data_IF_396438523031
#
_entry.id   IF_396438523031
#
_cell.length_a   1.000
_cell.length_b   1.000
_cell.length_c   1.000
_cell.angle_alpha   90.00
_cell.angle_beta   90.00
_cell.angle_gamma   90.00
#
_symmetry.space_group_name_H-M   'P 1'
#
loop_
_entity.id
_entity.type
_entity.pdbx_description
1 polymer ?
#
# COMPACT_ATOMS: atom_id res chain seq x y z
N UNK A 1 -9.83 -23.37 10.03
CA UNK A 1 -10.86 -22.03 9.68
C UNK A 1 -11.26 -22.51 8.45
N UNK A 2 -12.81 -21.88 8.64
CA UNK A 2 -13.82 -21.91 7.56
C UNK A 2 -13.27 -21.02 6.22
N UNK A 3 -13.41 -21.56 5.48
CA UNK A 3 -12.90 -21.41 3.48
C UNK A 3 -13.77 -20.48 3.26
N UNK A 4 -14.86 -20.50 3.85
CA UNK A 4 -15.78 -19.46 3.38
C UNK A 4 -15.69 -18.11 3.53
N UNK A 5 -14.96 -17.77 5.22
CA UNK A 5 -14.79 -16.57 6.01
C UNK A 5 -13.25 -16.37 5.37
N UNK A 6 -12.70 -17.11 5.26
CA UNK A 6 -10.79 -16.88 4.50
C UNK A 6 -11.51 -16.37 2.89
N UNK A 7 -12.28 -16.86 2.01
CA UNK A 7 -12.63 -15.90 0.80
C UNK A 7 -13.39 -14.59 0.76
N UNK A 8 -14.27 -14.75 1.95
CA UNK A 8 -15.15 -13.42 2.72
C UNK A 8 -13.39 -12.30 2.91
N UNK A 9 -12.85 -12.56 3.86
CA UNK A 9 -11.88 -11.61 4.09
C UNK A 9 -10.71 -11.38 3.11
N UNK A 10 -10.89 -12.07 2.08
CA UNK A 10 -9.85 -11.98 1.20
C UNK A 10 -10.46 -10.61 0.12
N UNK A 11 -11.85 -11.29 -0.29
CA UNK A 11 -12.50 -10.41 -1.25
C UNK A 11 -12.65 -8.73 -0.52
N UNK A 12 -12.77 -8.55 0.51
CA UNK A 12 -12.91 -7.29 1.13
C UNK A 12 -11.65 -6.66 1.55
N UNK A 13 -10.44 -7.75 1.71
CA UNK A 13 -9.50 -6.73 1.41
C UNK A 13 -8.64 -6.83 0.05
N UNK A 14 -9.35 -7.47 -0.73
CA UNK A 14 -9.44 -6.41 -1.90
C UNK A 14 -9.67 -5.55 -2.80
N UNK A 15 -11.35 -5.55 -2.53
CA UNK A 15 -12.10 -4.24 -2.59
C UNK A 15 -11.59 -3.14 -1.89
N UNK A 16 -10.73 -3.50 -0.83
CA UNK A 16 -10.08 -2.15 -0.06
C UNK A 16 -9.02 -1.79 -0.82
N UNK A 17 -8.29 -2.69 -1.37
CA UNK A 17 -7.28 -2.10 -1.65
C UNK A 17 -7.74 -1.65 -3.30
N UNK A 18 -8.31 -2.17 -4.06
CA UNK A 18 -8.59 -1.55 -5.25
C UNK A 18 -9.22 0.11 -4.94
N UNK A 19 -10.04 -0.17 -4.18
CA UNK A 19 -11.03 1.81 -3.62
C UNK A 19 -9.40 2.55 -3.28
N UNK A 20 -8.36 2.36 -2.41
CA UNK A 20 -7.52 2.99 -2.60
C UNK A 20 -6.41 3.51 -3.72
N UNK A 21 -6.33 1.86 -4.40
CA UNK A 21 -5.49 2.31 -5.40
C UNK A 21 -5.81 3.35 -6.72
N UNK A 22 -7.56 2.72 -6.32
CA UNK A 22 -7.87 4.09 -7.65
C UNK A 22 -7.74 5.54 -7.29
N UNK A 23 -8.23 5.78 -6.27
CA UNK A 23 -7.62 7.19 -6.04
C UNK A 23 -6.18 7.98 -5.41
N UNK A 24 -5.37 6.79 -5.41
CA UNK A 24 -4.09 7.54 -5.52
C UNK A 24 -3.72 7.19 -7.03
N UNK A 25 -4.25 6.34 -7.69
CA UNK A 25 -3.66 6.38 -9.61
C UNK A 25 -4.48 8.26 -9.70
N UNK A 26 -5.48 8.58 -9.24
CA UNK A 26 -6.23 10.10 -9.52
C UNK A 26 -5.33 10.62 -9.27
N UNK A 27 -5.11 10.84 -7.94
CA UNK A 27 -3.81 11.73 -7.33
C UNK A 27 -2.53 11.89 -8.34
N UNK A 28 -1.93 10.68 -8.22
CA UNK A 28 -1.33 10.72 -9.03
C UNK A 28 -1.05 11.25 -10.18
N UNK A 29 -2.12 10.69 -11.11
CA UNK A 29 -2.07 12.03 -12.45
C UNK A 29 -2.77 13.09 -12.42
N UNK A 30 -2.91 13.64 -11.47
CA UNK A 30 -3.52 15.20 -10.93
C UNK A 30 -1.63 15.91 -11.08
N UNK A 31 -0.60 14.86 -9.73
CA UNK A 31 0.30 15.30 -9.74
C UNK A 31 1.44 15.73 -10.81
N UNK A 32 1.28 14.87 -11.98
CA UNK A 32 1.97 14.61 -13.27
C UNK A 32 2.82 15.79 -13.33
N UNK A 33 2.01 16.75 -13.87
CA UNK A 33 2.41 18.13 -14.39
C UNK A 33 3.63 18.56 -13.24
N UNK A 34 3.89 18.11 -11.84
CA UNK A 34 4.52 18.80 -11.09
C UNK A 34 5.76 18.00 -10.38
N UNK A 35 5.68 16.96 -11.11
CA UNK A 35 6.47 15.84 -10.82
C UNK A 35 7.95 15.99 -11.90
N UNK A 36 9.27 15.29 -11.54
CA UNK A 36 9.19 15.10 -9.84
C UNK A 36 9.43 16.38 -9.20
N UNK A 37 8.86 15.88 -7.89
CA UNK A 37 9.04 16.99 -6.93
C UNK A 37 10.14 17.24 -6.36
N UNK A 38 10.37 18.69 -6.42
CA UNK A 38 11.76 19.24 -5.95
C UNK A 38 11.57 19.91 -4.84
N UNK A 39 12.36 20.71 -4.45
CA UNK A 39 12.55 21.20 -3.15
C UNK A 39 11.46 22.74 -3.12
N UNK A 40 12.18 23.42 -4.28
CA UNK A 40 11.90 24.50 -5.42
C UNK A 40 10.36 24.13 -5.26
N UNK A 41 9.81 23.41 -6.10
CA UNK A 41 8.50 23.30 -6.27
C UNK A 41 7.51 23.16 -4.85
N UNK A 42 7.64 22.31 -4.21
CA UNK A 42 7.00 21.89 -3.01
C UNK A 42 7.05 23.25 -2.37
N UNK A 43 7.70 24.11 -2.44
CA UNK A 43 7.58 25.44 -1.77
C UNK A 43 6.48 26.56 -2.83
N UNK A 44 6.06 26.19 -3.85
CA UNK A 44 5.52 26.75 -4.96
C UNK A 44 4.14 25.94 -4.86
N UNK A 45 3.67 25.21 -4.19
CA UNK A 45 2.79 24.39 -4.48
C UNK A 45 1.56 25.40 -4.40
N UNK A 46 0.42 25.67 -5.43
CA UNK A 46 -1.32 26.02 -4.80
C UNK A 46 -1.95 25.00 -4.02
N UNK A 47 -2.59 25.69 -3.35
CA UNK A 47 -3.72 25.39 -2.71
C UNK A 47 -4.37 23.70 -2.69
N UNK A 48 -4.40 24.26 -4.09
CA UNK A 48 -5.32 22.55 -4.83
C UNK A 48 -4.22 21.50 -5.02
N UNK A 49 -3.03 21.67 -5.17
CA UNK A 49 -1.76 21.16 -5.50
C UNK A 49 -1.41 20.33 -3.92
N UNK A 50 -1.34 21.21 -3.01
CA UNK A 50 -1.25 20.57 -1.43
C UNK A 50 -2.63 19.80 -1.25
N UNK A 51 -3.67 20.03 -1.56
CA UNK A 51 -4.88 19.08 -1.36
C UNK A 51 -4.42 17.66 -2.30
N UNK A 52 -4.16 17.92 -3.47
CA UNK A 52 -3.83 16.57 -4.02
C UNK A 52 -2.75 15.72 -3.46
N UNK A 53 -1.91 15.80 -3.03
CA UNK A 53 -0.57 15.56 -2.67
C UNK A 53 -0.78 14.97 -1.06
N UNK A 54 -2.04 16.01 -0.25
CA UNK A 54 -2.38 14.84 0.78
C UNK A 54 -3.09 13.85 0.84
N UNK A 55 -4.19 14.42 -0.32
CA UNK A 55 -4.88 13.22 -0.84
C UNK A 55 -3.59 11.70 -1.43
N UNK A 56 -2.67 12.06 -2.00
CA UNK A 56 -2.12 11.30 -2.38
C UNK A 56 -1.45 10.56 -1.57
N UNK A 57 -0.73 10.66 -0.75
CA UNK A 57 0.06 10.64 0.78
C UNK A 57 -0.70 9.80 1.85
N UNK A 58 -2.16 10.03 1.78
CA UNK A 58 -3.34 9.18 2.73
C UNK A 58 -3.66 8.22 2.16
N UNK A 59 -3.75 7.70 0.58
CA UNK A 59 -4.16 6.53 -0.33
C UNK A 59 -2.84 6.02 -0.18
N UNK A 60 -1.59 6.49 -0.92
CA UNK A 60 -0.73 5.62 -0.62
C UNK A 60 -0.34 4.87 1.17
N UNK A 61 -0.44 5.51 2.10
CA UNK A 61 -0.55 4.92 2.95
C UNK A 61 -1.68 3.87 3.38
N UNK A 62 -2.76 4.23 3.30
CA UNK A 62 -4.07 3.75 3.50
C UNK A 62 -3.67 2.12 2.69
N UNK A 63 -3.31 2.21 1.35
CA UNK A 63 -2.99 1.22 0.47
C UNK A 63 -2.26 -0.02 0.92
N UNK A 64 -0.69 1.02 1.02
CA UNK A 64 0.01 0.12 2.13
C UNK A 64 -0.54 -0.74 3.10
N UNK A 65 -1.33 -0.08 4.19
CA UNK A 65 -1.98 -0.87 5.33
C UNK A 65 -3.07 -1.72 4.83
N UNK A 66 -3.64 -1.86 3.84
CA UNK A 66 -4.75 -2.57 3.61
C UNK A 66 -3.75 -3.92 2.84
N UNK A 67 -2.95 -3.77 2.05
CA UNK A 67 -2.28 -4.57 1.71
C UNK A 67 -1.11 -5.55 2.61
N UNK A 68 -0.70 -5.01 3.48
CA UNK A 68 0.23 -6.02 4.10
C UNK A 68 -0.25 -6.22 5.48
N UNK A 69 -1.72 -5.74 6.03
CA UNK A 69 -1.93 -5.84 7.05
C UNK A 69 -3.33 -6.96 7.03
N UNK A 70 -4.29 -6.59 5.74
CA UNK A 70 -5.17 -7.30 6.00
C UNK A 70 -5.35 -8.59 3.94
N UNK A 71 -4.21 -8.09 3.08
CA UNK A 71 -4.69 -8.87 1.82
C UNK A 71 -3.67 -9.90 1.54
N UNK A 72 -2.51 -9.16 2.39
CA UNK A 72 -1.57 -10.65 2.65
C UNK A 72 -1.49 -11.51 3.32
N UNK A 73 -1.93 -11.52 4.60
CA UNK A 73 -2.53 -12.22 5.44
C UNK A 73 -3.73 -13.21 4.83
N UNK A 74 -4.61 -12.95 4.54
CA UNK A 74 -5.59 -13.13 4.25
C UNK A 74 -5.74 -14.40 2.83
N UNK A 75 -4.91 -14.04 2.26
CA UNK A 75 -4.32 -14.70 0.45
C UNK A 75 -3.52 -15.36 1.25
N UNK A 76 -2.70 -15.65 2.53
CA UNK A 76 -1.79 -16.76 2.94
C UNK A 76 -3.01 -17.99 3.63
N UNK A 77 -4.09 -17.00 4.04
CA UNK A 77 -5.24 -18.21 4.93
C UNK A 77 -5.94 -18.81 3.76
N UNK A 78 -6.05 -18.00 2.63
CA UNK A 78 -7.02 -18.94 1.83
C UNK A 78 -6.09 -19.96 0.73
N UNK A 79 -4.80 -19.67 1.47
CA UNK A 79 -3.74 -20.85 0.39
C UNK A 79 -3.25 -21.82 2.04
N UNK A 80 -4.06 -22.10 3.06
CA UNK A 80 -3.43 -22.55 4.08
C UNK A 80 -2.07 -22.70 4.68
N UNK A 81 -1.63 -21.46 4.44
CA UNK A 81 -0.40 -21.12 4.84
C UNK A 81 -0.05 -20.59 6.18
N UNK A 82 0.64 -21.54 7.31
CA UNK A 82 0.81 -21.18 8.41
C UNK A 82 1.01 -20.02 8.96
N UNK A 83 1.38 -18.58 8.09
CA UNK A 83 2.06 -18.03 8.61
C UNK A 83 1.47 -16.85 9.12
N UNK A 84 0.66 -17.08 10.07
CA UNK A 84 -0.77 -15.87 10.88
C UNK A 84 0.68 -15.26 11.99
N UNK A 85 1.38 -16.47 12.81
CA UNK A 85 2.39 -15.81 13.46
C UNK A 85 3.41 -15.41 13.28
N UNK A 86 3.91 -15.08 12.06
CA UNK A 86 5.05 -14.82 11.38
C UNK A 86 5.29 -13.76 11.21
N UNK A 87 6.56 -12.67 11.00
CA UNK A 87 6.77 -11.73 10.55
C UNK A 87 6.58 -11.32 9.40
N UNK A 88 6.74 -9.99 9.29
CA UNK A 88 6.02 -9.46 7.90
C UNK A 88 6.67 -10.50 6.59
N UNK A 89 8.44 -10.32 7.19
CA UNK A 89 9.40 -10.52 5.66
C UNK A 89 8.84 -11.85 5.39
N UNK A 90 8.69 -12.90 6.74
CA UNK A 90 8.62 -14.08 6.43
C UNK A 90 7.05 -14.22 5.18
N UNK A 91 6.05 -13.67 5.58
CA UNK A 91 4.84 -13.49 4.64
C UNK A 91 5.37 -12.97 3.40
N UNK A 92 6.31 -12.22 3.09
CA UNK A 92 6.54 -11.32 1.64
C UNK A 92 7.69 -12.44 1.01
N UNK A 93 8.37 -12.98 1.53
CA UNK A 93 8.85 -14.27 0.86
C UNK A 93 8.47 -15.11 0.89
N UNK A 94 7.08 -15.45 1.69
CA UNK A 94 6.63 -16.96 1.58
C UNK A 94 6.02 -16.65 0.21
N UNK A 95 4.93 -15.14 0.14
CA UNK A 95 4.42 -14.94 -0.65
C UNK A 95 4.75 -15.07 -2.73
N UNK A 96 6.21 -14.36 -2.15
CA UNK A 96 7.22 -14.56 -3.75
C UNK A 96 7.46 -15.66 -4.06
N UNK A 97 8.03 -16.23 -3.38
CA UNK A 97 8.27 -18.17 -3.85
C UNK A 97 6.84 -18.82 -4.39
N UNK A 98 6.10 -18.54 -3.81
CA UNK A 98 4.14 -18.96 -4.27
C UNK A 98 3.80 -18.09 -5.79
N UNK A 99 4.81 -17.03 -6.17
CA UNK A 99 4.55 -16.30 -7.40
C UNK A 99 3.53 -15.32 -7.07
N UNK A 100 2.94 -15.01 -5.93
CA UNK A 100 2.11 -13.48 -5.83
C UNK A 100 2.56 -12.38 -6.00
N UNK A 101 3.81 -12.45 -5.48
CA UNK A 101 4.73 -11.06 -5.55
C UNK A 101 5.60 -11.42 -6.42
N UNK A 102 6.16 -10.40 -7.04
CA UNK A 102 7.53 -10.27 -7.74
C UNK A 102 8.54 -9.88 -7.15
N UNK A 103 8.69 -9.32 -5.68
CA UNK A 103 9.89 -8.95 -5.29
C UNK A 103 9.18 -8.42 -3.78
N UNK A 104 9.43 -9.08 -2.69
CA UNK A 104 9.78 -8.86 -1.33
C UNK A 104 10.56 -7.70 -0.84
N UNK A 105 11.60 -7.59 -1.64
CA UNK A 105 12.33 -6.73 -0.98
C UNK A 105 11.95 -5.22 -1.19
N UNK A 106 11.77 -5.22 -2.78
CA UNK A 106 11.09 -3.52 -3.22
C UNK A 106 9.43 -4.12 -2.17
N UNK A 107 9.12 -4.75 -1.79
CA UNK A 107 7.74 -4.24 -1.17
C UNK A 107 8.33 -3.50 0.08
N UNK A 108 9.13 -4.78 0.63
CA UNK A 108 9.70 -3.67 2.19
C UNK A 108 10.77 -2.35 2.04
N UNK A 109 11.32 -2.52 0.90
CA UNK A 109 11.35 -0.66 0.87
C UNK A 109 10.39 0.27 0.51
N UNK A 110 9.25 0.11 -0.32
CA UNK A 110 8.24 0.83 -0.35
C UNK A 110 7.30 1.08 1.10
N UNK A 111 7.33 0.05 2.01
CA UNK A 111 6.83 -0.10 3.39
C UNK A 111 7.66 1.28 4.02
N UNK A 112 8.85 1.42 3.37
CA UNK A 112 9.96 2.06 4.43
C UNK A 112 9.89 3.64 4.26
N UNK A 113 9.14 4.12 2.54
CA UNK A 113 8.85 4.86 2.46
C UNK A 113 8.01 5.28 3.07
N UNK A 114 6.49 4.71 3.02
CA UNK A 114 5.32 4.95 4.39
C UNK A 114 5.81 5.10 5.25
N UNK A 115 6.37 4.47 5.86
CA UNK A 115 6.70 4.90 7.70
C UNK A 115 7.35 6.45 7.58
N UNK A 116 7.91 6.31 6.28
CA UNK A 116 9.15 8.06 6.36
C UNK A 116 7.36 8.85 6.34
N UNK A 117 6.52 8.81 5.16
CA UNK A 117 5.57 9.75 5.60
C UNK A 117 5.03 10.39 6.88
N UNK A 118 4.59 8.99 7.89
CA UNK A 118 3.90 8.79 8.45
C UNK A 118 4.64 9.72 9.52
N UNK A 119 6.05 9.88 9.52
CA UNK A 119 6.49 10.44 10.73
C UNK A 119 7.03 11.78 10.47
N UNK A 120 7.30 11.87 8.93
CA UNK A 120 8.14 12.86 8.51
C UNK A 120 7.54 14.06 7.48
N UNK A 121 6.74 13.84 7.07
CA UNK A 121 5.65 14.33 6.31
C UNK A 121 5.68 15.92 6.70
N UNK A 122 5.96 16.81 6.18
CA UNK A 122 5.56 18.42 6.88
C UNK A 122 4.69 19.10 6.70
N UNK A 123 3.76 19.86 7.53
CA UNK A 123 2.85 19.94 7.60
C UNK A 123 2.90 21.67 7.13
#
# INVERSE_FOLDING_TARGET
MNDSVSTLRLQDAWRESQRHAYHLRRASNLLGPILPMTGNRFLHLTDEQIQTLDQYILRFTKLQDAIGSRLYPALLDCLHEPYENRPMIDKLNRLEKLGYIQNATLWQDVRNIRNNFAHDYPR
#
